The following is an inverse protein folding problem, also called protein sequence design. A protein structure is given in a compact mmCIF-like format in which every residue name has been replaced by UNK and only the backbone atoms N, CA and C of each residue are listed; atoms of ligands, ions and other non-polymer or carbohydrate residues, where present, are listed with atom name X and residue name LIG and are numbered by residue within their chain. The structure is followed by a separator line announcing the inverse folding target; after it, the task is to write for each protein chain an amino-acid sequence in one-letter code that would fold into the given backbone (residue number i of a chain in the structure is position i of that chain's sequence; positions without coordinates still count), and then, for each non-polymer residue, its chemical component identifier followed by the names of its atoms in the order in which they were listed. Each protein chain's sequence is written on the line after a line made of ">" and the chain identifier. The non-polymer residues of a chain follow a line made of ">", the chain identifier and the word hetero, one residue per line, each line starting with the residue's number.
data_IF_509068533422
#
_entry.id   IF_509068533422
#
_cell.length_a   1.000
_cell.length_b   1.000
_cell.length_c   1.000
_cell.angle_alpha   90.00
_cell.angle_beta   90.00
_cell.angle_gamma   90.00
#
_symmetry.space_group_name_H-M   'P 1'
#
loop_
_entity.id
_entity.type
_entity.pdbx_description
1 polymer ?
#
# COMPACT_ATOMS: atom_id res chain seq x y z
N UNK A 1 -12.64 24.84 16.10
CA UNK A 1 -11.13 25.61 15.67
C UNK A 1 -10.04 24.42 15.37
N UNK A 2 -10.49 23.18 15.55
CA UNK A 2 -9.42 21.59 15.46
C UNK A 2 -10.12 21.65 13.31
N UNK A 3 -11.68 22.01 13.07
CA UNK A 3 -11.83 21.62 11.31
C UNK A 3 -10.73 22.49 10.46
N UNK A 4 -10.13 23.79 10.72
CA UNK A 4 -9.43 24.57 10.29
C UNK A 4 -8.03 24.28 9.40
N UNK A 5 -7.41 23.61 11.12
CA UNK A 5 -6.17 23.14 10.99
C UNK A 5 -6.31 21.59 10.27
N UNK A 6 -6.67 20.80 10.12
CA UNK A 6 -7.00 19.46 9.47
C UNK A 6 -7.17 19.90 7.90
N UNK A 7 -7.82 20.82 7.40
CA UNK A 7 -7.97 21.35 6.41
C UNK A 7 -6.19 21.46 5.92
N UNK A 8 -6.15 22.40 6.50
CA UNK A 8 -4.41 23.25 6.20
C UNK A 8 -3.06 21.83 5.94
N UNK A 9 -3.52 21.17 6.80
CA UNK A 9 -2.47 20.09 6.96
C UNK A 9 -2.75 19.00 5.57
N UNK A 10 -3.77 19.01 5.50
CA UNK A 10 -4.20 17.95 4.17
C UNK A 10 -3.69 18.93 3.05
N UNK A 11 -3.99 20.13 2.51
CA UNK A 11 -3.51 20.81 1.31
C UNK A 11 -2.11 20.58 1.73
N UNK A 12 -0.97 20.61 2.89
CA UNK A 12 0.19 20.73 2.53
C UNK A 12 0.94 19.72 2.89
N UNK A 13 0.17 18.21 2.99
CA UNK A 13 0.43 16.90 2.88
C UNK A 13 0.31 17.10 1.31
N UNK A 14 -0.79 17.23 0.76
CA UNK A 14 -0.97 17.29 -1.05
C UNK A 14 0.30 17.89 -1.37
N UNK A 15 0.67 19.00 -1.34
CA UNK A 15 1.45 19.83 -2.18
C UNK A 15 2.76 18.36 -1.89
N UNK A 16 3.28 18.46 -1.25
CA UNK A 16 4.60 17.83 -0.68
C UNK A 16 4.62 16.15 -1.35
N UNK A 17 3.32 15.84 -1.38
CA UNK A 17 3.16 14.57 -2.31
C UNK A 17 3.17 15.07 -3.90
N UNK A 18 2.36 15.75 -4.07
CA UNK A 18 2.52 16.36 -5.93
C UNK A 18 3.88 16.48 -5.78
N UNK A 19 4.95 17.36 -5.31
CA UNK A 19 6.39 17.69 -5.50
C UNK A 19 7.25 16.65 -5.54
N UNK A 20 6.96 15.53 -4.87
CA UNK A 20 7.70 14.31 -5.07
C UNK A 20 7.22 13.34 -6.44
N UNK A 21 6.16 13.49 -6.51
CA UNK A 21 6.04 12.61 -7.86
C UNK A 21 5.92 13.36 -9.13
N UNK A 22 6.52 15.27 -9.08
CA UNK A 22 7.02 15.58 -10.11
C UNK A 22 8.32 15.21 -10.65
N UNK A 23 8.79 14.76 -8.98
CA UNK A 23 10.29 14.69 -9.20
C UNK A 23 10.70 13.29 -9.47
N UNK A 24 9.28 12.40 -9.70
CA UNK A 24 10.53 10.55 -9.52
C UNK A 24 10.94 10.77 -11.16
N UNK A 25 12.36 10.02 -10.35
CA UNK A 25 13.10 9.79 -11.93
C UNK A 25 13.01 8.54 -12.60
N UNK A 26 11.77 7.69 -12.07
CA UNK A 26 11.43 6.97 -12.71
C UNK A 26 9.66 6.25 -12.21
N UNK A 27 8.86 5.81 -12.68
CA UNK A 27 7.62 5.37 -12.16
C UNK A 27 7.76 4.06 -12.74
N UNK A 28 6.57 3.45 -11.93
CA UNK A 28 6.61 1.68 -12.01
C UNK A 28 4.90 1.30 -11.96
N UNK A 29 4.86 0.58 -12.48
CA UNK A 29 3.03 0.01 -12.11
C UNK A 29 3.42 -1.70 -11.58
N UNK A 30 2.64 -1.78 -10.28
CA UNK A 30 2.55 -3.29 -10.01
C UNK A 30 1.48 -3.77 -9.99
N UNK A 31 1.25 -5.30 -10.27
CA UNK A 31 0.63 -6.33 -9.59
C UNK A 31 0.98 -6.98 -8.94
N UNK A 32 0.17 -7.10 -7.44
CA UNK A 32 0.05 -8.55 -6.99
C UNK A 32 -0.87 -8.53 -5.60
N UNK A 33 0.02 -9.54 -4.57
CA UNK A 33 -0.84 -9.63 -3.53
C UNK A 33 -0.09 -9.37 -2.16
N UNK A 34 -0.52 -8.85 -0.88
CA UNK A 34 -0.22 -8.45 -0.22
C UNK A 34 -0.49 -6.68 0.48
N UNK A 35 0.35 -6.53 1.25
CA UNK A 35 -0.16 -5.11 1.50
C UNK A 35 0.01 -3.76 0.76
N UNK A 36 1.24 -3.98 -0.01
CA UNK A 36 1.64 -3.30 -0.91
C UNK A 36 0.53 -3.06 -2.44
N UNK A 37 -0.31 -3.70 -2.51
CA UNK A 37 -1.17 -3.80 -3.08
C UNK A 37 -2.53 -4.05 -2.80
N UNK A 38 -3.28 -3.89 -1.51
CA UNK A 38 -3.81 -3.64 -0.58
C UNK A 38 -5.21 -4.98 -0.77
N UNK A 39 -4.24 -6.24 -0.61
CA UNK A 39 -4.50 -7.31 -1.12
C UNK A 39 -4.17 -7.78 -2.54
N UNK A 40 -5.46 -8.21 -3.13
CA UNK A 40 -4.77 -8.44 -4.58
C UNK A 40 -5.12 -7.14 -5.22
N UNK A 41 -4.18 -6.58 -6.70
CA UNK A 41 -4.53 -5.70 -6.87
C UNK A 41 -3.44 -5.09 -7.89
N UNK A 42 -3.47 -3.37 -7.63
CA UNK A 42 -2.37 -3.10 -8.41
C UNK A 42 -1.59 -2.01 -7.61
N UNK A 43 -0.28 -1.45 -7.93
CA UNK A 43 0.04 -0.32 -7.30
C UNK A 43 1.04 0.24 -8.17
N UNK A 44 1.45 1.67 -8.03
CA UNK A 44 1.64 2.88 -8.78
C UNK A 44 2.59 3.46 -7.87
N UNK A 45 3.89 3.38 -8.45
CA UNK A 45 5.12 3.88 -7.63
C UNK A 45 5.83 4.69 -8.23
N UNK A 46 6.22 5.87 -7.79
CA UNK A 46 6.92 7.21 -8.04
C UNK A 46 8.43 6.34 -7.28
N UNK A 47 9.90 6.25 -8.30
CA UNK A 47 10.85 6.08 -7.77
C UNK A 47 11.85 7.22 -7.75
N UNK A 48 12.59 7.56 -6.84
CA UNK A 48 13.76 8.73 -6.78
C UNK A 48 14.85 7.94 -6.12
N UNK A 49 16.07 7.92 -6.34
CA UNK A 49 17.38 7.07 -5.92
C UNK A 49 16.65 5.79 -4.73
N UNK A 50 16.73 5.81 -3.33
CA UNK A 50 16.46 4.73 -2.65
C UNK A 50 15.23 4.71 -2.25
N UNK A 51 14.66 5.68 -3.06
CA UNK A 51 13.04 5.66 -2.15
C UNK A 51 12.05 5.32 -3.49
N UNK A 52 10.87 4.76 -2.58
CA UNK A 52 9.72 4.25 -3.40
C UNK A 52 8.70 4.70 -2.75
N UNK A 53 7.86 5.66 -3.48
CA UNK A 53 6.65 6.13 -2.89
C UNK A 53 5.53 5.13 -4.06
N UNK A 54 4.50 4.90 -3.30
CA UNK A 54 2.86 4.22 -4.09
C UNK A 54 1.80 4.60 -3.51
N UNK A 55 0.90 4.39 -4.45
CA UNK A 55 -0.61 4.63 -4.22
C UNK A 55 -0.87 2.87 -4.69
N UNK A 56 -2.02 2.30 -4.06
CA UNK A 56 -2.34 1.48 -4.27
C UNK A 56 -3.56 1.12 -4.39
N UNK A 57 -4.17 -0.04 -5.13
CA UNK A 57 -5.90 -0.45 -5.15
C UNK A 57 -6.09 -1.72 -5.36
N UNK A 58 -7.06 -2.07 -4.67
CA UNK A 58 -7.03 -3.63 -4.44
C UNK A 58 -8.24 -4.32 -3.94
N UNK A 59 -8.10 -5.94 -3.60
CA UNK A 59 -9.68 -6.11 -3.03
C UNK A 59 -8.83 -7.48 -2.10
N UNK A 60 -9.34 -7.25 -0.45
CA UNK A 60 -8.87 -8.09 0.30
C UNK A 60 -9.20 -9.37 -0.21
N UNK A 61 -10.47 -9.52 -0.07
CA UNK A 61 -11.91 -10.65 -0.45
C UNK A 61 -12.28 -10.16 -1.56
N UNK A 62 -12.72 -11.25 -2.36
CA UNK A 62 -13.98 -11.53 -3.22
C UNK A 62 -14.85 -12.56 -3.26
N UNK A 63 -15.71 -12.72 -2.80
CA UNK A 63 -16.65 -13.52 -2.30
C UNK A 63 -17.92 -13.55 -2.97
N UNK A 64 -18.65 -14.71 -3.12
CA UNK A 64 -20.28 -14.64 -3.35
C UNK A 64 -20.96 -15.32 -2.31
N UNK A 65 -21.77 -14.46 -1.53
CA UNK A 65 -22.37 -14.45 -0.52
C UNK A 65 -23.84 -15.69 -0.82
N UNK A 66 -24.17 -16.37 0.35
CA UNK A 66 -25.71 -17.41 -0.12
C UNK A 66 -26.83 -16.83 -0.64
N UNK A 67 -26.92 -15.51 -0.91
CA UNK A 67 -27.77 -14.71 -1.18
C UNK A 67 -27.69 -14.22 -2.66
N UNK A 68 -26.73 -14.75 -3.39
CA UNK A 68 -26.36 -14.29 -4.62
C UNK A 68 -25.63 -12.38 -4.73
N UNK A 69 -25.48 -12.03 -3.58
CA UNK A 69 -24.54 -10.65 -3.16
C UNK A 69 -22.81 -11.24 -3.65
N UNK A 70 -22.12 -10.39 -4.44
CA UNK A 70 -21.19 -10.24 -4.13
C UNK A 70 -20.04 -9.22 -3.51
N UNK A 71 -19.63 -9.61 -2.47
CA UNK A 71 -18.83 -8.73 -1.54
C UNK A 71 -17.52 -8.78 -1.80
N UNK A 72 -17.53 -8.01 -1.84
CA UNK A 72 -15.86 -7.37 -2.35
C UNK A 72 -15.45 -6.26 -1.62
N UNK A 73 -14.27 -6.52 -0.18
CA UNK A 73 -13.68 -6.03 0.45
C UNK A 73 -12.94 -5.01 -0.38
N UNK A 74 -12.49 -3.91 -1.06
CA UNK A 74 -12.04 -3.53 -1.87
C UNK A 74 -11.83 -2.30 -1.25
N UNK A 75 -10.59 -1.54 -1.65
CA UNK A 75 -9.85 -0.12 -1.03
C UNK A 75 -8.48 0.09 -1.98
N UNK A 76 -8.55 1.52 -1.24
CA UNK A 76 -6.82 2.17 -1.85
C UNK A 76 -5.91 2.34 -0.44
N UNK A 77 -4.76 2.48 -0.87
CA UNK A 77 -3.55 2.27 -0.20
C UNK A 77 -2.46 3.33 -0.83
N UNK A 78 -1.90 3.79 0.69
CA UNK A 78 -0.52 4.59 -0.24
C UNK A 78 0.52 3.45 1.19
N UNK A 79 1.89 3.80 0.16
CA UNK A 79 3.19 3.72 1.14
C UNK A 79 4.39 3.65 0.49
N UNK A 80 5.33 3.85 1.37
CA UNK A 80 6.71 4.52 1.18
C UNK A 80 7.60 3.16 1.22
N UNK A 81 8.40 3.06 1.04
CA UNK A 81 9.86 2.02 0.96
C UNK A 81 11.14 2.79 0.49
N UNK A 82 12.06 2.37 1.46
CA UNK A 82 13.52 2.69 1.16
C UNK A 82 14.48 1.26 0.92
N UNK A 83 15.16 1.16 -0.46
CA UNK A 83 16.10 -0.03 -0.03
C UNK A 83 17.61 0.16 0.75
N UNK A 84 18.09 1.48 1.03
CA UNK A 84 19.03 1.96 1.55
C UNK A 84 19.17 1.46 2.70
N UNK A 85 17.75 1.20 3.41
CA UNK A 85 17.57 1.19 5.06
C UNK A 85 18.57 0.13 6.00
N UNK A 86 18.61 -1.30 4.32
CA UNK A 86 19.01 -2.25 5.29
C UNK A 86 21.05 -2.58 4.87
N UNK A 87 21.02 -2.37 3.98
CA UNK A 87 22.12 -2.47 3.07
C UNK A 87 22.36 -1.33 1.66
N UNK A 88 23.66 -0.37 1.39
CA UNK A 88 23.80 0.17 0.42
C UNK A 88 24.79 -0.27 -0.16
N UNK A 89 24.52 -1.38 -0.96
CA UNK A 89 25.29 -2.49 -1.54
C UNK A 89 24.68 -2.97 -2.91
N UNK A 90 23.48 -2.70 -2.46
CA UNK A 90 22.43 -3.08 -3.54
C UNK A 90 21.33 -2.38 -3.24
N UNK A 91 20.20 -2.60 -4.36
CA UNK A 91 18.58 -1.90 -4.16
C UNK A 91 17.60 -3.02 -4.05
N UNK A 92 18.11 -4.27 -3.81
CA UNK A 92 16.77 -5.31 -3.58
C UNK A 92 16.24 -5.31 -2.32
N UNK A 93 16.73 -4.78 -1.29
CA UNK A 93 16.10 -4.61 -0.01
C UNK A 93 15.55 -3.43 0.59
N UNK A 94 13.89 -3.65 -0.07
CA UNK A 94 12.93 -2.66 0.15
C UNK A 94 12.35 -2.76 1.70
N UNK A 95 12.42 -1.53 2.78
CA UNK A 95 11.44 -1.58 4.21
C UNK A 95 11.03 -0.24 3.95
N UNK A 96 9.78 -0.29 4.73
CA UNK A 96 9.29 1.01 5.36
C UNK A 96 7.54 0.73 5.68
N UNK A 97 6.81 1.75 5.00
CA UNK A 97 5.44 1.58 5.63
C UNK A 97 4.12 1.30 4.77
N UNK A 98 3.23 1.05 4.80
CA UNK A 98 1.72 0.76 4.48
C UNK A 98 0.68 1.17 5.07
N UNK A 99 -0.03 2.29 4.53
CA UNK A 99 -1.38 2.68 5.22
C UNK A 99 -2.32 2.12 4.14
N UNK A 100 -3.66 1.83 4.60
CA UNK A 100 -4.90 1.64 3.39
C UNK A 100 -6.05 1.96 4.38
N UNK A 101 -6.77 2.30 3.32
CA UNK A 101 -8.41 1.79 3.75
C UNK A 101 -9.39 1.36 3.00
N UNK A 102 -9.97 0.27 2.97
CA UNK A 102 -11.02 -0.36 2.35
C UNK A 102 -12.22 -0.41 3.04
N UNK A 103 -13.15 -0.82 2.35
CA UNK A 103 -14.48 -0.44 2.25
C UNK A 103 -15.62 -1.92 2.29
N UNK A 104 -16.11 -2.28 3.46
CA UNK A 104 -16.41 -3.89 3.43
C UNK A 104 -18.35 -3.58 3.41
N UNK A 105 -18.11 -4.41 2.42
CA UNK A 105 -19.77 -4.13 1.93
C UNK A 105 -20.55 -5.87 3.05
N UNK A 106 -19.82 -6.38 4.11
CA UNK A 106 -20.71 -6.85 4.29
C UNK A 106 -21.94 -6.51 5.52
N UNK A 107 -23.00 -7.26 5.45
CA UNK A 107 -24.28 -7.00 6.34
C UNK A 107 -24.73 -5.56 6.61
N UNK A 108 -24.82 -5.12 5.05
CA UNK A 108 -25.47 -3.44 5.09
C UNK A 108 -24.63 -2.75 6.58
N UNK A 109 -23.55 -2.81 6.68
CA UNK A 109 -23.12 -2.14 7.32
C UNK A 109 -21.93 -1.19 6.74
N UNK A 110 -22.06 -0.03 6.14
CA UNK A 110 -20.70 1.03 5.79
C UNK A 110 -19.88 1.02 6.50
N UNK A 111 -18.88 0.33 6.90
CA UNK A 111 -17.05 0.16 7.77
C UNK A 111 -16.68 0.53 7.20
N UNK A 112 -15.52 1.72 7.28
CA UNK A 112 -14.09 1.69 6.59
C UNK A 112 -13.16 1.11 7.66
N UNK A 113 -12.50 0.10 7.02
CA UNK A 113 -11.30 -0.71 8.05
C UNK A 113 -10.10 -0.13 7.31
N UNK A 114 -9.30 0.23 8.42
CA UNK A 114 -7.71 1.21 8.40
C UNK A 114 -7.25 -0.10 8.89
N UNK A 115 -5.77 0.45 7.26
CA UNK A 115 -4.98 -1.08 7.81
C UNK A 115 -3.44 0.07 8.06
N UNK A 116 -2.53 0.03 8.92
CA UNK A 116 -1.29 0.53 9.15
C UNK A 116 -0.15 -0.74 9.27
N UNK A 117 0.40 -0.80 8.46
CA UNK A 117 2.12 -1.80 8.94
C UNK A 117 3.35 -1.65 8.38
N UNK A 118 4.27 -2.24 9.08
CA UNK A 118 5.78 -2.09 8.36
C UNK A 118 5.76 -3.06 7.18
N UNK A 119 6.20 -2.35 6.11
CA UNK A 119 6.17 -3.64 4.89
C UNK A 119 8.07 -3.77 4.83
N UNK A 120 7.81 -4.79 4.86
CA UNK A 120 9.57 -5.38 3.97
C UNK A 120 9.28 -6.12 2.67
N UNK A 121 10.18 -6.00 1.75
CA UNK A 121 10.14 -6.28 0.07
C UNK A 121 11.45 -6.92 -0.33
N UNK A 122 11.60 -8.46 -0.44
CA UNK A 122 13.00 -8.63 -1.76
C UNK A 122 12.48 -8.22 -3.48
N UNK A 123 12.77 -7.39 -3.74
CA UNK A 123 13.42 -7.79 -5.70
C UNK A 123 14.03 -7.80 -6.06
N UNK A 124 14.03 -9.00 -6.90
CA UNK A 124 14.86 -9.99 -7.60
C UNK A 124 16.04 -9.25 -8.22
N UNK A 125 15.48 -8.05 -8.44
CA UNK A 125 16.25 -7.59 -10.47
C UNK A 125 16.65 -5.90 -9.29
N UNK A 126 16.62 -5.66 -8.08
CA UNK A 126 16.40 -4.13 -7.66
C UNK A 126 14.92 -3.63 -7.71
N UNK A 127 15.00 -2.74 -6.65
CA UNK A 127 13.04 -2.21 -6.52
C UNK A 127 13.14 -0.58 -7.72
N UNK A 128 14.03 -0.37 -8.55
CA UNK A 128 14.10 0.29 -9.49
C UNK A 128 13.90 -0.51 -10.89
N UNK A 129 13.72 -1.78 -10.70
CA UNK A 129 13.67 -2.52 -12.25
C UNK A 129 12.38 -3.45 -12.49
N UNK A 130 12.06 -3.49 -13.20
CA UNK A 130 11.28 -4.38 -13.62
C UNK A 130 11.17 -5.99 -13.33
N UNK A 131 10.60 -6.66 -12.38
CA UNK A 131 10.97 -8.15 -11.83
C UNK A 131 10.00 -8.12 -10.68
N UNK A 132 9.88 -10.06 -10.32
CA UNK A 132 9.66 -10.21 -9.14
C UNK A 132 9.93 -9.42 -7.96
N UNK A 133 9.12 -9.60 -6.85
CA UNK A 133 9.42 -9.31 -5.76
C UNK A 133 8.17 -9.98 -4.71
N UNK A 134 8.78 -10.33 -3.36
CA UNK A 134 8.44 -11.15 -2.42
C UNK A 134 8.65 -10.82 -1.09
N UNK A 135 7.92 -10.66 -0.06
CA UNK A 135 7.79 -9.79 0.99
C UNK A 135 7.15 -10.49 2.02
N UNK A 136 7.02 -9.75 3.20
CA UNK A 136 5.80 -9.55 4.59
C UNK A 136 5.48 -8.12 4.76
N UNK A 137 4.56 -8.48 6.04
CA UNK A 137 4.15 -6.81 6.09
C UNK A 137 2.97 -7.38 7.36
N UNK A 138 3.70 -7.58 8.80
CA UNK A 138 3.17 -7.21 9.87
C UNK A 138 2.11 -6.05 10.29
N UNK A 139 1.34 -6.03 10.41
CA UNK A 139 0.29 -4.84 10.00
C UNK A 139 -0.56 -4.77 10.91
N UNK A 140 -1.31 -3.62 11.94
CA UNK A 140 -2.25 -3.73 12.82
C UNK A 140 -3.73 -3.51 11.89
N UNK A 141 -4.67 -3.73 12.12
CA UNK A 141 -6.28 -3.39 12.01
C UNK A 141 -6.96 -2.91 12.64
N UNK A 142 -7.93 -1.85 12.24
CA UNK A 142 -8.72 -1.40 13.11
C UNK A 142 -10.36 -1.66 11.85
N UNK A 143 -11.40 -2.05 13.20
CA UNK A 143 -12.53 -1.94 12.54
C UNK A 143 -13.87 -1.81 13.60
N UNK A 144 -14.51 -2.30 12.87
CA UNK A 144 -15.57 -1.99 14.04
C UNK A 144 -15.83 -3.10 15.29
N UNK A 145 -14.76 -4.07 15.20
CA UNK A 145 -14.77 -4.74 16.30
C UNK A 145 -13.18 -4.42 17.15
N UNK A 146 -12.69 -3.74 16.81
CA UNK A 146 -11.67 -2.97 17.62
C UNK A 146 -10.04 -3.12 16.93
N UNK A 147 -9.43 -3.15 17.43
CA UNK A 147 -7.90 -3.08 16.69
C UNK A 147 -6.79 -4.91 17.06
N UNK A 148 -6.99 -5.25 15.70
CA UNK A 148 -6.17 -6.99 15.79
C UNK A 148 -4.72 -6.47 14.73
N UNK A 149 -4.15 -7.29 15.14
CA UNK A 149 -2.36 -7.74 14.45
C UNK A 149 -2.84 -8.76 13.57
N UNK A 150 -2.24 -8.62 11.82
CA UNK A 150 -1.93 -9.52 11.18
C UNK A 150 -0.97 -9.34 10.27
N UNK A 151 -0.56 -10.53 9.72
CA UNK A 151 0.97 -10.78 9.10
C UNK A 151 0.78 -10.86 7.63
N UNK A 152 0.71 -10.18 6.40
CA UNK A 152 0.61 -10.48 4.72
C UNK A 152 2.09 -10.64 4.60
N UNK A 153 1.49 -12.13 3.60
CA UNK A 153 2.82 -12.06 2.53
C UNK A 153 2.54 -11.10 1.22
N UNK A 154 3.68 -11.00 0.85
CA UNK A 154 3.67 -9.99 -0.34
C UNK A 154 4.32 -10.75 -1.65
N UNK A 155 4.01 -10.59 -2.79
CA UNK A 155 3.78 -11.61 -4.04
C UNK A 155 3.74 -10.21 -4.99
N UNK A 156 4.36 -10.10 -5.53
CA UNK A 156 4.35 -9.32 -6.64
C UNK A 156 5.36 -9.05 -7.80
N UNK A 157 4.64 -8.57 -8.99
CA UNK A 157 5.54 -8.47 -10.36
C UNK A 157 5.64 -6.70 -10.71
N UNK A 158 6.54 -6.24 -10.84
CA UNK A 158 6.84 -4.59 -11.24
C UNK A 158 7.14 -4.45 -12.48
N UNK A 159 6.32 -3.67 -13.46
CA UNK A 159 6.51 -2.80 -14.80
C UNK A 159 7.42 -1.61 -14.68
N UNK A 160 7.69 -1.31 -15.31
CA UNK A 160 8.69 -0.18 -15.63
C UNK A 160 7.99 0.69 -16.75
#
# INVERSE_FOLDING_TARGET
>A
MILKNLSVICLILSQAVVENICNASENSLGIGAGAPYTGIGINYGFINNADLKYISFGCMSIGSSSNNAIESNCGFGAGWMRSDIITTKNDNHGIGLHVSATYNTHDNRDDIELFYGVTYGYYFKGMDSQGWSIGFSPSIINDDKGSHSSLWVNLGYQYD
#
